data_IF_409688816065
#
_entry.id   IF_409688816065
#
_cell.length_a   1.000
_cell.length_b   1.000
_cell.length_c   1.000
_cell.angle_alpha   90.00
_cell.angle_beta   90.00
_cell.angle_gamma   90.00
#
_symmetry.space_group_name_H-M   'P 1'
#
loop_
_entity.id
_entity.type
_entity.pdbx_description
1 polymer ?
#
# COMPACT_ATOMS: atom_id res chain seq x y z
N UNK A 1 -6.30 0.95 -14.64
CA UNK A 1 -6.30 1.20 -13.23
C UNK A 1 -5.32 0.46 -12.29
N UNK A 2 -4.57 -0.72 -12.86
CA UNK A 2 -3.16 -1.13 -12.35
C UNK A 2 -2.14 0.16 -12.70
N UNK A 3 -2.07 0.40 -13.52
CA UNK A 3 -1.25 1.69 -14.21
C UNK A 3 -1.45 3.29 -13.31
N UNK A 4 -2.24 3.00 -12.65
CA UNK A 4 -2.63 4.14 -11.23
C UNK A 4 -2.34 3.96 -9.81
N UNK A 5 -1.40 2.84 -9.79
CA UNK A 5 -1.68 1.90 -8.62
C UNK A 5 -2.29 2.19 -7.48
N UNK A 6 -3.63 2.17 -7.64
CA UNK A 6 -5.13 2.16 -6.88
C UNK A 6 -5.36 1.09 -6.26
N UNK A 7 -4.98 1.17 -5.29
CA UNK A 7 -4.89 0.09 -4.31
C UNK A 7 -6.70 -0.66 -4.11
N UNK A 8 -6.61 -1.69 -5.12
CA UNK A 8 -7.98 -2.71 -4.96
C UNK A 8 -8.67 -3.08 -3.56
N UNK A 9 -9.33 -2.49 -2.95
CA UNK A 9 -10.19 -2.40 -2.04
C UNK A 9 -11.27 -3.11 -2.06
N UNK A 10 -11.68 -3.88 -1.16
CA UNK A 10 -12.69 -4.90 -0.86
C UNK A 10 -14.13 -4.56 -1.25
N UNK A 11 -14.34 -3.31 -0.93
CA UNK A 11 -15.61 -2.67 -1.52
C UNK A 11 -15.63 -2.86 -3.37
N UNK A 12 -14.41 -2.17 -3.69
CA UNK A 12 -14.14 -2.28 -5.23
C UNK A 12 -14.18 -3.64 -5.69
N UNK A 13 -14.03 -4.73 -5.13
CA UNK A 13 -14.20 -6.12 -5.92
C UNK A 13 -15.78 -6.83 -5.94
N UNK A 14 -16.40 -6.14 -4.47
CA UNK A 14 -17.90 -6.24 -4.52
C UNK A 14 -18.41 -5.28 -5.58
N UNK A 15 -18.20 -3.60 -5.49
CA UNK A 15 -19.24 -3.07 -6.79
C UNK A 15 -18.76 -3.75 -7.81
N UNK A 16 -17.57 -4.45 -8.46
CA UNK A 16 -17.38 -4.85 -9.87
C UNK A 16 -18.21 -6.44 -9.91
N UNK A 17 -18.00 -7.13 -9.04
CA UNK A 17 -18.83 -8.27 -9.08
C UNK A 17 -20.41 -7.85 -9.24
N UNK A 18 -20.87 -7.06 -8.54
CA UNK A 18 -22.38 -6.73 -8.87
C UNK A 18 -22.64 -6.14 -9.93
N UNK A 19 -21.87 -5.36 -10.81
CA UNK A 19 -21.74 -4.81 -12.15
C UNK A 19 -22.24 -6.06 -12.83
N UNK A 20 -20.99 -7.16 -12.98
CA UNK A 20 -20.84 -8.32 -13.80
C UNK A 20 -22.45 -8.82 -13.55
N UNK A 21 -22.58 -9.17 -12.20
CA UNK A 21 -23.88 -10.21 -11.81
C UNK A 21 -25.69 -9.45 -12.31
N UNK A 22 -25.55 -8.13 -12.45
CA UNK A 22 -25.98 -6.88 -13.08
C UNK A 22 -26.37 -7.87 -14.88
N UNK A 23 -25.09 -7.67 -15.25
CA UNK A 23 -25.20 -8.11 -16.68
C UNK A 23 -25.29 -9.36 -17.26
N UNK A 24 -25.24 -10.27 -16.45
CA UNK A 24 -25.13 -11.85 -16.22
C UNK A 24 -27.06 -12.04 -15.77
N UNK A 25 -27.94 -11.00 -15.59
CA UNK A 25 -29.31 -11.09 -15.20
C UNK A 25 -29.16 -12.40 -13.83
N UNK A 26 -28.31 -12.31 -13.07
CA UNK A 26 -28.39 -13.05 -11.84
C UNK A 26 -28.69 -12.37 -10.38
N UNK A 27 -30.40 -12.29 -10.10
CA UNK A 27 -30.34 -11.44 -8.58
C UNK A 27 -29.79 -12.05 -7.34
N UNK A 28 -29.05 -13.00 -7.24
CA UNK A 28 -29.52 -13.75 -5.64
C UNK A 28 -28.20 -13.28 -5.31
N UNK A 29 -27.29 -12.63 -6.10
CA UNK A 29 -25.94 -12.04 -5.62
C UNK A 29 -25.63 -11.07 -4.92
N UNK A 30 -25.28 -11.36 -3.71
CA UNK A 30 -25.18 -9.99 -2.18
C UNK A 30 -24.00 -9.36 -1.99
N UNK A 31 -22.59 -10.21 -2.72
CA UNK A 31 -21.91 -9.76 -2.56
C UNK A 31 -21.04 -9.67 -1.03
N UNK A 32 -21.46 -10.95 0.10
CA UNK A 32 -21.72 -10.99 1.26
C UNK A 32 -19.67 -10.66 1.57
N UNK A 33 -19.38 -9.91 3.53
CA UNK A 33 -17.96 -10.03 3.40
C UNK A 33 -17.71 -11.74 3.10
N UNK A 34 -18.21 -12.54 3.56
CA UNK A 34 -18.04 -13.84 3.31
C UNK A 34 -17.69 -14.57 2.45
N UNK A 35 -18.31 -13.97 1.05
CA UNK A 35 -17.95 -14.28 -0.45
C UNK A 35 -16.75 -13.66 -0.50
N UNK A 36 -16.54 -12.51 -0.39
CA UNK A 36 -15.01 -11.48 -0.41
C UNK A 36 -13.80 -12.37 0.08
N UNK A 37 -13.98 -12.33 1.58
CA UNK A 37 -12.87 -13.12 1.84
C UNK A 37 -12.65 -14.91 1.21
N UNK A 38 -13.19 -16.04 0.97
CA UNK A 38 -13.67 -17.18 -0.06
C UNK A 38 -12.85 -16.33 -1.07
N UNK A 39 -13.18 -15.53 -1.75
CA UNK A 39 -12.78 -15.41 -3.39
C UNK A 39 -11.35 -14.83 -3.16
N UNK A 40 -10.88 -13.96 -2.35
CA UNK A 40 -9.62 -13.35 -1.36
C UNK A 40 -8.81 -15.04 -1.34
N UNK A 41 -8.85 -15.58 -0.71
CA UNK A 41 -8.48 -16.38 -0.45
C UNK A 41 -8.17 -17.34 -1.28
N UNK A 42 -8.92 -17.85 -2.16
CA UNK A 42 -9.02 -18.89 -3.52
C UNK A 42 -8.17 -18.01 -4.19
N UNK A 43 -7.94 -16.59 -4.81
CA UNK A 43 -7.25 -16.11 -5.43
C UNK A 43 -5.92 -15.86 -5.18
N UNK A 44 -5.74 -15.84 -4.11
CA UNK A 44 -4.38 -15.17 -3.33
C UNK A 44 -4.13 -13.74 -3.17
N UNK A 45 -5.28 -12.84 -3.09
CA UNK A 45 -5.78 -12.10 -2.64
C UNK A 45 -5.25 -11.24 -1.48
N UNK A 46 -3.95 -10.75 -1.41
CA UNK A 46 -3.49 -9.98 0.26
C UNK A 46 -3.92 -8.77 0.05
N UNK A 47 -4.82 -8.51 1.17
CA UNK A 47 -4.87 -7.69 2.18
C UNK A 47 -3.48 -6.64 2.15
N UNK A 48 -2.71 -6.62 1.76
CA UNK A 48 -1.11 -6.05 2.47
C UNK A 48 -1.82 -4.13 2.49
N UNK A 49 -1.74 -4.05 3.56
CA UNK A 49 -1.61 -2.81 4.06
C UNK A 49 0.08 -2.73 3.63
N UNK A 50 0.06 -1.52 3.32
CA UNK A 50 1.22 -0.88 2.68
C UNK A 50 1.27 -0.10 3.74
N UNK A 51 1.14 0.18 4.57
CA UNK A 51 1.79 1.19 5.60
C UNK A 51 3.27 1.41 5.23
N UNK A 52 3.20 2.57 4.42
CA UNK A 52 4.69 3.56 4.00
C UNK A 52 5.12 4.16 5.51
N UNK A 53 5.69 3.21 6.22
CA UNK A 53 6.15 3.66 7.32
C UNK A 53 6.28 4.50 8.12
N UNK A 54 4.94 5.17 8.06
CA UNK A 54 4.65 6.27 9.06
C UNK A 54 3.88 6.48 10.32
N UNK A 55 3.66 4.79 10.58
CA UNK A 55 2.21 4.63 11.71
C UNK A 55 3.02 4.01 13.17
N UNK A 56 4.52 4.42 13.41
CA UNK A 56 5.01 3.75 14.28
C UNK A 56 5.97 4.29 15.44
N UNK A 57 6.11 5.80 14.98
CA UNK A 57 6.73 6.57 15.03
C UNK A 57 5.72 7.83 16.01
N UNK A 58 6.43 8.41 17.17
CA UNK A 58 5.78 9.60 18.14
C UNK A 58 5.77 10.77 17.47
N UNK A 59 5.48 11.33 17.02
CA UNK A 59 5.46 12.78 16.32
C UNK A 59 6.00 13.65 17.20
N UNK A 60 6.59 13.61 18.57
CA UNK A 60 7.44 14.42 19.22
C UNK A 60 8.23 14.02 19.15
N UNK A 61 8.87 12.30 19.03
CA UNK A 61 10.17 11.77 18.72
C UNK A 61 10.31 11.58 17.79
N UNK A 62 9.84 11.67 16.83
CA UNK A 62 10.35 12.48 14.98
C UNK A 62 10.75 14.12 15.26
N UNK A 63 9.98 15.24 15.55
CA UNK A 63 10.81 16.15 16.06
C UNK A 63 11.76 16.42 16.59
N UNK A 64 12.62 15.65 17.79
CA UNK A 64 13.25 15.33 18.82
C UNK A 64 14.40 15.14 17.94
N UNK A 65 14.33 13.80 17.25
CA UNK A 65 15.45 13.34 16.58
C UNK A 65 15.83 14.54 14.95
N UNK A 66 14.93 15.06 14.35
CA UNK A 66 14.83 16.47 13.60
C UNK A 66 15.93 17.20 14.12
N UNK A 67 15.68 18.10 15.07
CA UNK A 67 16.29 19.25 15.71
C UNK A 67 17.35 18.68 16.64
N UNK A 68 17.90 17.99 17.43
CA UNK A 68 18.62 17.44 17.97
C UNK A 68 19.87 17.01 17.30
N UNK A 69 19.35 15.54 16.72
CA UNK A 69 20.45 14.46 16.12
C UNK A 69 20.83 14.77 14.50
N UNK A 70 19.43 14.96 14.24
CA UNK A 70 20.06 15.21 12.34
C UNK A 70 20.79 16.51 12.00
N UNK A 71 20.67 17.64 12.69
CA UNK A 71 20.93 18.73 13.13
C UNK A 71 22.61 18.76 13.10
N UNK A 72 22.54 17.85 14.31
CA UNK A 72 24.55 17.93 14.83
C UNK A 72 24.79 16.59 13.55
N UNK A 73 24.16 15.84 12.91
CA UNK A 73 25.30 14.90 11.87
C UNK A 73 25.42 15.97 11.11
N UNK A 74 24.04 16.61 10.60
CA UNK A 74 24.52 17.74 9.22
C UNK A 74 25.58 18.66 9.52
N UNK A 75 26.04 18.95 10.49
CA UNK A 75 26.97 20.08 10.68
C UNK A 75 28.16 19.15 10.59
N UNK A 76 28.54 18.18 10.34
CA UNK A 76 30.20 17.59 9.68
C UNK A 76 29.78 17.31 8.32
N UNK A 77 28.78 17.28 7.50
CA UNK A 77 28.78 17.66 6.46
C UNK A 77 29.16 18.39 5.58
N UNK A 78 29.60 19.04 4.58
CA UNK A 78 29.32 19.78 3.67
C UNK A 78 27.93 19.85 2.64
N UNK A 79 27.07 20.62 2.16
CA UNK A 79 25.89 20.40 1.59
C UNK A 79 26.30 19.80 -0.02
N UNK A 80 27.09 20.05 -0.27
CA UNK A 80 27.52 19.29 -1.51
C UNK A 80 27.40 17.64 -1.52
N UNK A 81 28.06 16.88 0.25
CA UNK A 81 28.24 15.65 0.40
C UNK A 81 26.80 14.99 1.03
N UNK A 82 25.49 15.68 0.81
CA UNK A 82 24.28 15.65 1.64
C UNK A 82 23.65 14.81 0.41
N UNK A 83 23.30 13.77 0.30
CA UNK A 83 22.84 12.89 -0.47
C UNK A 83 21.35 12.37 -0.32
N UNK A 84 20.37 12.34 -1.33
CA UNK A 84 18.99 11.70 -0.94
C UNK A 84 19.44 10.38 -1.36
N UNK A 85 19.05 9.60 -0.75
CA UNK A 85 18.83 7.84 -1.02
C UNK A 85 18.06 7.86 -0.65
N UNK A 86 16.64 7.33 -1.45
CA UNK A 86 15.86 6.57 -1.31
C UNK A 86 15.76 5.13 -1.75
N UNK A 87 14.85 4.10 -0.78
CA UNK A 87 14.61 3.03 -1.19
C UNK A 87 14.67 2.39 -2.19
N UNK A 88 15.46 1.74 -2.75
CA UNK A 88 15.33 1.07 -4.33
C UNK A 88 15.31 -0.19 -3.77
N UNK A 89 13.96 -0.54 -4.27
CA UNK A 89 13.45 -2.04 -3.94
C UNK A 89 13.61 -2.90 -5.48
N UNK A 90 14.82 -3.92 -4.76
CA UNK A 90 14.77 -4.56 -6.15
C UNK A 90 13.91 -5.89 -6.25
N UNK A 91 12.95 -6.18 -7.18
CA UNK A 91 12.16 -7.15 -7.35
C UNK A 91 12.60 -8.13 -7.94
N UNK A 92 13.30 -9.31 -7.20
CA UNK A 92 13.58 -10.55 -7.84
C UNK A 92 12.91 -11.46 -8.01
N UNK A 93 12.30 -11.67 -9.41
CA UNK A 93 11.15 -13.21 -9.19
C UNK A 93 9.77 -12.15 -9.33
N UNK A 94 9.78 -11.12 -9.89
CA UNK A 94 8.65 -10.88 -9.93
C UNK A 94 7.76 -11.38 -11.12
N UNK A 95 6.81 -11.74 -11.45
CA UNK A 95 5.97 -12.44 -12.46
C UNK A 95 5.91 -11.05 -13.54
N UNK A 96 5.98 -11.35 -15.14
CA UNK A 96 5.69 -9.97 -15.90
C UNK A 96 4.45 -10.18 -15.60
N UNK A 97 4.19 -8.18 -16.06
CA UNK A 97 2.80 -7.35 -16.21
C UNK A 97 2.19 -8.09 -17.37
#
# INVERSE_FOLDING_TARGET
MRDKNVPISGPFIIEKALQFVKAFEYDEFQGSNGWLEKFKRRHGILAKVTSGESKDIDDNDSENWITETLSKILKDYKPENIFNADDTDLFFQCLPQ
#
